data_IF_097971177061
#
_entry.id   IF_097971177061
#
_cell.length_a   1.000
_cell.length_b   1.000
_cell.length_c   1.000
_cell.angle_alpha   90.00
_cell.angle_beta   90.00
_cell.angle_gamma   90.00
#
_symmetry.space_group_name_H-M   'P 1'
#
loop_
_entity.id
_entity.type
_entity.pdbx_description
1 polymer ?
#
# COMPACT_ATOMS: atom_id res chain seq x y z
N UNK A 1 -41.67 -42.58 -6.40
CA UNK A 1 -40.09 -42.75 -5.88
C UNK A 1 -38.78 -43.29 -6.65
N UNK A 2 -39.08 -44.42 -7.40
CA UNK A 2 -37.87 -44.44 -8.25
C UNK A 2 -37.57 -43.43 -9.06
N UNK A 3 -38.41 -42.71 -9.93
CA UNK A 3 -38.48 -41.88 -10.69
C UNK A 3 -36.96 -40.33 -10.09
N UNK A 4 -37.50 -40.29 -8.29
CA UNK A 4 -37.04 -39.09 -7.52
C UNK A 4 -34.99 -39.76 -7.94
N UNK A 5 -35.44 -40.88 -7.33
CA UNK A 5 -33.57 -41.71 -7.14
C UNK A 5 -32.80 -41.08 -8.59
N UNK A 6 -33.50 -41.64 -9.82
CA UNK A 6 -32.91 -41.60 -10.78
C UNK A 6 -32.55 -40.20 -11.35
N UNK A 7 -33.61 -38.86 -10.94
CA UNK A 7 -32.94 -37.48 -10.76
C UNK A 7 -31.65 -37.37 -10.13
N UNK A 8 -31.77 -37.77 -8.68
CA UNK A 8 -30.54 -37.54 -7.80
C UNK A 8 -29.37 -38.40 -8.55
N UNK A 9 -29.66 -39.21 -9.53
CA UNK A 9 -28.23 -40.25 -9.50
C UNK A 9 -27.59 -38.57 -10.62
N UNK A 10 -28.54 -38.82 -11.54
CA UNK A 10 -28.01 -37.49 -12.91
C UNK A 10 -27.94 -36.60 -12.81
N UNK A 11 -28.40 -36.00 -11.15
CA UNK A 11 -27.27 -34.54 -11.01
C UNK A 11 -26.48 -35.12 -10.22
N UNK A 12 -25.82 -35.95 -9.53
CA UNK A 12 -24.71 -36.10 -8.75
C UNK A 12 -23.39 -36.62 -9.97
N UNK A 13 -23.71 -36.92 -10.70
CA UNK A 13 -23.19 -37.69 -12.07
C UNK A 13 -22.67 -36.33 -12.96
N UNK A 14 -23.76 -35.66 -13.12
CA UNK A 14 -23.21 -34.39 -13.90
C UNK A 14 -22.09 -33.17 -13.11
N UNK A 15 -22.69 -33.17 -11.45
CA UNK A 15 -21.90 -32.42 -11.00
C UNK A 15 -20.42 -33.21 -10.69
N UNK A 16 -20.41 -34.40 -10.95
CA UNK A 16 -18.76 -35.14 -10.59
C UNK A 16 -18.15 -35.07 -12.04
N UNK A 17 -19.37 -34.60 -13.13
CA UNK A 17 -18.64 -34.89 -14.59
C UNK A 17 -18.21 -32.67 -14.54
N UNK A 18 -18.53 -32.07 -14.24
CA UNK A 18 -18.27 -30.48 -14.19
C UNK A 18 -17.24 -30.26 -13.07
N UNK A 19 -17.01 -31.30 -11.89
CA UNK A 19 -15.75 -31.23 -10.82
C UNK A 19 -14.38 -31.93 -12.11
N UNK A 20 -14.39 -32.89 -12.04
CA UNK A 20 -13.58 -33.87 -13.50
C UNK A 20 -12.94 -32.66 -14.24
N UNK A 21 -13.81 -32.77 -15.31
CA UNK A 21 -13.61 -31.45 -16.29
C UNK A 21 -13.06 -29.99 -15.69
N UNK A 22 -13.56 -29.72 -14.91
CA UNK A 22 -13.11 -28.56 -14.12
C UNK A 22 -11.30 -28.79 -13.32
N UNK A 23 -11.40 -29.84 -13.07
CA UNK A 23 -9.74 -30.29 -12.49
C UNK A 23 -8.84 -30.55 -13.44
N UNK A 24 -9.50 -31.02 -14.40
CA UNK A 24 -8.66 -31.34 -16.09
C UNK A 24 -8.11 -30.23 -16.81
N UNK A 25 -9.40 -29.28 -16.58
CA UNK A 25 -8.63 -27.67 -17.41
C UNK A 25 -7.58 -27.08 -16.47
N UNK A 26 -8.06 -26.99 -14.77
CA UNK A 26 -7.00 -26.24 -13.61
C UNK A 26 -5.44 -26.87 -13.97
N UNK A 27 -5.69 -28.75 -14.37
CA UNK A 27 -3.74 -29.13 -14.02
C UNK A 27 -3.61 -28.80 -15.36
N UNK A 28 -4.01 -28.70 -16.56
CA UNK A 28 -3.41 -28.27 -17.92
C UNK A 28 -3.00 -26.73 -17.72
N UNK A 29 -3.63 -25.51 -17.34
CA UNK A 29 -3.15 -24.47 -16.90
C UNK A 29 -2.11 -24.67 -16.08
N UNK A 30 -2.17 -25.48 -14.74
CA UNK A 30 -1.29 -25.19 -14.31
C UNK A 30 0.32 -25.89 -14.53
N UNK A 31 0.27 -26.31 -15.73
CA UNK A 31 1.47 -27.33 -16.28
C UNK A 31 2.09 -25.73 -17.23
N UNK A 32 1.14 -25.46 -18.36
CA UNK A 32 1.06 -24.58 -18.71
C UNK A 32 1.93 -23.08 -18.50
N UNK A 33 1.47 -22.83 -16.90
CA UNK A 33 2.03 -22.42 -16.03
C UNK A 33 3.21 -22.33 -15.83
N UNK A 34 3.90 -23.78 -15.24
CA UNK A 34 5.21 -24.44 -15.25
C UNK A 34 6.21 -24.34 -16.07
N UNK A 35 5.48 -25.20 -17.62
CA UNK A 35 6.40 -24.63 -18.74
C UNK A 35 7.21 -23.41 -19.05
N UNK A 36 5.82 -22.32 -18.75
CA UNK A 36 6.39 -20.88 -19.23
C UNK A 36 7.14 -20.46 -18.39
N UNK A 37 7.18 -20.51 -16.94
CA UNK A 37 7.66 -19.94 -16.16
C UNK A 37 9.28 -20.85 -15.63
N UNK A 38 9.57 -22.18 -15.58
CA UNK A 38 10.51 -22.82 -15.21
C UNK A 38 11.92 -22.06 -16.60
N UNK A 39 11.54 -21.54 -17.13
CA UNK A 39 12.86 -21.31 -18.23
C UNK A 39 13.02 -19.99 -17.84
N UNK A 40 12.54 -19.24 -16.94
CA UNK A 40 13.12 -18.17 -16.34
C UNK A 40 14.72 -17.92 -15.75
N UNK A 41 14.84 -19.14 -16.01
CA UNK A 41 16.42 -18.67 -14.66
C UNK A 41 16.32 -18.23 -13.49
N UNK A 42 15.02 -18.12 -13.18
CA UNK A 42 14.65 -17.15 -11.84
C UNK A 42 13.49 -18.10 -10.54
N UNK A 43 13.21 -18.44 -9.26
CA UNK A 43 12.50 -19.08 -8.79
C UNK A 43 10.86 -19.00 -9.63
N UNK A 44 10.41 -20.43 -9.44
CA UNK A 44 8.67 -20.59 -10.02
C UNK A 44 8.26 -19.48 -9.03
N UNK A 45 7.40 -18.66 -9.96
CA UNK A 45 6.18 -17.83 -9.23
C UNK A 45 5.21 -19.01 -8.80
N UNK A 46 4.41 -18.10 -8.02
CA UNK A 46 2.63 -19.14 -7.31
C UNK A 46 1.97 -18.59 -8.45
N UNK A 47 0.82 -19.41 -8.54
CA UNK A 47 -0.34 -19.45 -9.18
C UNK A 47 -1.24 -19.46 -8.44
N UNK A 48 -2.06 -18.52 -8.30
CA UNK A 48 -3.42 -18.05 -7.63
C UNK A 48 -4.89 -18.53 -8.26
N UNK A 49 -5.59 -18.81 -8.34
CA UNK A 49 -7.02 -19.31 -9.14
C UNK A 49 -7.63 -18.30 -8.14
N UNK A 50 -8.44 -17.81 -8.88
CA UNK A 50 -9.70 -16.86 -8.58
C UNK A 50 -11.12 -16.75 -9.09
N UNK A 51 -12.09 -16.30 -9.15
CA UNK A 51 -12.75 -15.69 -10.18
C UNK A 51 -13.52 -13.91 -9.83
N UNK A 52 -13.39 -13.20 -10.99
CA UNK A 52 -13.79 -12.05 -11.14
C UNK A 52 -14.67 -12.12 -12.62
N UNK A 53 -15.66 -11.30 -12.73
CA UNK A 53 -16.07 -10.44 -14.24
C UNK A 53 -16.74 -11.98 -14.94
N UNK A 54 -17.44 -12.64 -14.57
CA UNK A 54 -18.30 -14.46 -14.48
C UNK A 54 -17.17 -14.90 -14.85
N UNK A 55 -15.50 -15.35 -15.00
CA UNK A 55 -14.60 -16.00 -15.31
C UNK A 55 -13.54 -16.11 -14.28
N UNK A 56 -12.50 -16.53 -14.96
CA UNK A 56 -11.35 -17.23 -14.00
C UNK A 56 -10.44 -16.38 -14.13
N UNK A 57 -10.03 -15.94 -13.01
CA UNK A 57 -8.91 -14.97 -12.83
C UNK A 57 -7.62 -15.81 -11.97
N UNK A 58 -6.45 -15.04 -12.53
CA UNK A 58 -4.88 -15.68 -12.16
C UNK A 58 -4.26 -14.65 -11.71
N UNK A 59 -3.47 -14.96 -10.41
CA UNK A 59 -2.37 -13.79 -10.03
C UNK A 59 -1.25 -15.02 -9.66
N UNK A 60 0.09 -14.60 -10.45
CA UNK A 60 1.40 -14.63 -10.67
C UNK A 60 1.73 -14.03 -9.59
N UNK A 61 2.24 -14.63 -8.51
CA UNK A 61 2.93 -14.01 -7.56
C UNK A 61 4.76 -14.36 -7.26
N UNK A 62 5.48 -13.41 -8.16
CA UNK A 62 7.05 -13.44 -7.88
C UNK A 62 7.51 -13.37 -6.78
N UNK A 63 8.60 -13.98 -6.52
CA UNK A 63 9.60 -13.62 -5.20
C UNK A 63 9.75 -12.49 -4.91
N UNK A 64 10.30 -11.55 -5.49
CA UNK A 64 11.29 -9.96 -5.65
C UNK A 64 10.59 -9.32 -6.99
N UNK A 65 10.67 -8.05 -6.89
CA UNK A 65 10.34 -7.42 -8.24
C UNK A 65 11.08 -7.64 -9.46
N UNK A 66 12.39 -8.10 -9.34
CA UNK A 66 13.39 -8.20 -10.36
C UNK A 66 13.25 -9.29 -10.83
N UNK A 67 12.88 -10.37 -10.39
CA UNK A 67 12.02 -11.83 -10.91
C UNK A 67 10.80 -11.37 -12.14
N UNK A 68 10.10 -10.37 -11.36
CA UNK A 68 8.91 -10.03 -12.30
C UNK A 68 9.13 -9.40 -13.38
N UNK A 69 9.82 -8.11 -13.24
CA UNK A 69 10.47 -7.22 -14.48
C UNK A 69 11.34 -8.41 -15.19
N UNK A 70 11.84 -9.31 -14.73
CA UNK A 70 13.08 -9.61 -15.95
C UNK A 70 11.85 -10.76 -16.68
N UNK A 71 10.72 -11.57 -16.40
CA UNK A 71 9.84 -12.28 -16.37
C UNK A 71 8.86 -12.08 -17.44
N UNK A 72 8.66 -10.34 -17.26
CA UNK A 72 7.69 -9.70 -18.53
C UNK A 72 8.59 -8.77 -19.15
N UNK A 73 9.94 -8.68 -19.31
CA UNK A 73 11.04 -8.57 -20.02
C UNK A 73 11.27 -9.67 -20.88
N UNK A 74 11.60 -10.69 -20.68
CA UNK A 74 10.85 -12.36 -21.55
C UNK A 74 10.17 -12.45 -21.94
N UNK A 75 8.89 -11.96 -22.06
CA UNK A 75 7.91 -12.42 -22.39
C UNK A 75 7.02 -13.61 -21.81
N UNK A 76 7.61 -14.13 -20.61
CA UNK A 76 6.43 -15.03 -19.78
C UNK A 76 5.57 -14.67 -19.62
N UNK A 77 4.96 -13.58 -19.12
CA UNK A 77 3.69 -13.11 -18.51
C UNK A 77 2.87 -13.29 -20.17
N UNK A 78 3.41 -12.69 -21.02
CA UNK A 78 2.27 -12.93 -22.42
C UNK A 78 2.65 -13.90 -23.28
N UNK A 79 3.70 -14.50 -23.03
CA UNK A 79 3.14 -16.26 -23.19
C UNK A 79 2.58 -16.92 -22.50
N UNK A 80 2.27 -16.96 -20.99
CA UNK A 80 0.87 -17.27 -20.23
C UNK A 80 -0.10 -17.08 -20.41
N UNK A 81 -0.22 -15.47 -21.11
CA UNK A 81 -1.80 -15.22 -21.52
C UNK A 81 -2.28 -15.58 -22.77
N UNK A 82 -1.69 -15.57 -23.19
CA UNK A 82 -1.60 -16.24 -24.76
C UNK A 82 -1.96 -18.11 -24.56
N UNK A 83 -1.23 -18.78 -23.44
CA UNK A 83 -1.98 -20.17 -23.36
C UNK A 83 -2.90 -19.85 -22.68
N UNK A 84 -3.66 -19.22 -21.72
CA UNK A 84 -5.04 -19.36 -20.90
C UNK A 84 -5.67 -18.85 -21.76
N UNK A 85 -5.93 -17.74 -22.66
CA UNK A 85 -6.55 -17.16 -23.67
C UNK A 85 -7.51 -18.67 -24.87
N UNK A 86 -6.37 -19.73 -24.73
CA UNK A 86 -6.73 -20.89 -25.55
C UNK A 86 -7.97 -21.42 -24.78
N UNK A 87 -7.80 -21.86 -23.53
CA UNK A 87 -8.88 -22.45 -22.74
C UNK A 87 -10.11 -22.01 -22.60
N UNK A 88 -10.49 -20.73 -23.22
CA UNK A 88 -11.65 -19.84 -22.98
C UNK A 88 -12.09 -19.17 -24.12
N UNK A 89 -13.80 -19.16 -24.52
CA UNK A 89 -14.45 -18.19 -25.35
C UNK A 89 -13.37 -17.08 -25.81
N UNK A 90 -14.09 -16.43 -26.67
CA UNK A 90 -13.83 -14.82 -27.52
C UNK A 90 -14.08 -13.83 -26.15
N UNK A 91 -15.14 -13.93 -25.19
CA UNK A 91 -14.91 -12.69 -24.25
C UNK A 91 -14.05 -12.95 -23.09
N UNK A 92 -13.17 -13.93 -23.00
CA UNK A 92 -11.96 -13.93 -22.23
C UNK A 92 -11.00 -13.48 -22.44
N UNK A 93 -10.44 -12.09 -21.46
CA UNK A 93 -10.10 -10.79 -21.86
C UNK A 93 -8.39 -11.07 -20.93
N UNK A 94 -7.64 -11.54 -21.32
CA UNK A 94 -6.32 -12.46 -20.84
C UNK A 94 -5.40 -11.09 -20.00
N UNK A 95 -5.59 -9.98 -20.44
CA UNK A 95 -4.76 -8.55 -19.85
C UNK A 95 -5.78 -8.26 -18.64
N UNK A 96 -7.15 -8.74 -18.63
CA UNK A 96 -8.00 -8.44 -17.25
C UNK A 96 -8.26 -9.36 -16.65
N UNK A 97 -7.83 -10.49 -16.76
CA UNK A 97 -7.80 -11.91 -16.08
C UNK A 97 -6.46 -12.30 -15.11
N UNK A 98 -5.49 -11.49 -15.87
CA UNK A 98 -4.09 -12.13 -15.31
C UNK A 98 -3.37 -11.20 -14.66
N UNK A 99 -2.84 -11.47 -13.90
CA UNK A 99 -2.27 -10.15 -12.67
C UNK A 99 -1.05 -10.48 -12.21
N UNK A 100 -0.20 -9.94 -12.58
CA UNK A 100 1.39 -9.89 -12.28
C UNK A 100 1.72 -9.13 -10.85
N UNK A 101 2.33 -10.07 -10.44
CA UNK A 101 2.66 -9.11 -8.66
C UNK A 101 4.16 -9.51 -8.26
N UNK A 102 4.63 -8.78 -7.32
CA UNK A 102 5.16 -9.80 -6.48
C UNK A 102 5.19 -9.94 -4.67
N UNK A 103 5.57 -10.43 -3.81
CA UNK A 103 5.09 -10.92 -2.80
C UNK A 103 5.05 -9.43 -1.90
N UNK A 104 5.78 -8.48 -1.79
CA UNK A 104 5.84 -7.52 -1.64
C UNK A 104 5.05 -5.66 -2.20
N UNK A 105 4.47 -6.74 -3.21
CA UNK A 105 3.88 -5.77 -4.23
C UNK A 105 3.02 -4.35 -3.56
N UNK A 106 1.90 -5.03 -2.87
CA UNK A 106 1.11 -4.16 -1.97
C UNK A 106 1.88 -3.16 -1.50
N UNK A 107 2.71 -3.74 -0.53
CA UNK A 107 3.63 -2.53 0.06
C UNK A 107 4.49 -1.69 -0.66
N UNK A 108 5.20 -2.48 -1.73
CA UNK A 108 5.97 -1.14 -2.46
C UNK A 108 4.90 -0.18 -3.11
N UNK A 109 4.23 -0.68 -3.72
CA UNK A 109 2.74 0.08 -4.16
C UNK A 109 1.77 0.87 -3.89
N UNK A 110 1.51 0.37 -2.29
CA UNK A 110 0.72 1.26 -1.42
C UNK A 110 1.59 2.61 -1.21
N UNK A 111 2.91 2.13 -0.63
CA UNK A 111 4.00 3.20 -0.32
C UNK A 111 4.72 4.57 -1.15
N UNK A 112 5.17 4.05 -2.56
CA UNK A 112 4.69 4.99 -3.58
C UNK A 112 3.72 5.82 -4.15
N UNK A 113 2.96 5.29 -3.79
CA UNK A 113 1.50 5.66 -3.61
C UNK A 113 1.16 6.82 -3.00
N UNK A 114 1.01 6.24 -1.46
CA UNK A 114 1.19 7.09 -0.16
C UNK A 114 1.89 8.50 -0.18
N UNK A 115 3.40 8.33 -0.47
CA UNK A 115 4.45 9.27 -0.55
C UNK A 115 3.55 10.30 -1.57
N UNK A 116 3.85 9.71 -2.60
CA UNK A 116 3.13 10.51 -3.87
C UNK A 116 1.87 11.44 -3.83
N UNK A 117 0.52 10.82 -2.96
CA UNK A 117 -0.67 11.38 -2.72
C UNK A 117 -0.22 12.43 -1.46
N UNK A 118 0.24 12.09 -0.75
CA UNK A 118 0.95 13.19 0.81
C UNK A 118 1.43 14.71 0.03
N UNK A 119 2.48 14.28 -0.93
CA UNK A 119 3.14 15.38 -1.96
C UNK A 119 1.97 16.43 -2.43
N UNK A 120 1.32 15.30 -3.56
CA UNK A 120 0.00 16.05 -3.85
C UNK A 120 -0.97 17.34 -3.52
N UNK A 121 -1.09 16.45 -1.96
CA UNK A 121 -1.74 16.98 -1.11
C UNK A 121 -1.04 18.26 -0.55
N UNK A 122 -0.03 18.24 0.18
CA UNK A 122 0.58 19.39 0.27
C UNK A 122 0.95 20.47 -0.77
N UNK A 123 1.30 20.05 -2.12
CA UNK A 123 1.26 20.88 -3.38
C UNK A 123 -0.33 21.38 -3.10
N UNK A 124 -1.13 20.67 -3.09
CA UNK A 124 -2.29 21.81 -3.62
C UNK A 124 -3.15 22.67 -2.23
N UNK A 125 -2.23 22.11 -0.94
CA UNK A 125 -2.18 22.94 0.40
C UNK A 125 -1.77 24.36 0.04
N UNK A 126 -0.32 24.38 0.05
CA UNK A 126 0.67 25.22 0.16
C UNK A 126 0.42 26.50 -1.15
N UNK A 127 -0.58 26.17 -2.20
CA UNK A 127 -0.91 26.99 -3.25
C UNK A 127 0.61 27.11 -4.01
N UNK A 128 1.68 26.35 -3.85
CA UNK A 128 2.81 26.53 -4.59
C UNK A 128 3.87 27.97 -4.04
N UNK A 129 3.01 27.90 -2.64
CA UNK A 129 3.80 28.92 -1.53
C UNK A 129 4.75 28.00 -0.62
N UNK A 130 5.41 28.91 0.50
CA UNK A 130 6.15 28.35 1.47
C UNK A 130 5.21 27.32 2.46
N UNK A 131 5.68 25.74 2.35
CA UNK A 131 4.72 25.19 3.75
C UNK A 131 4.39 25.84 5.17
N UNK A 132 3.67 25.68 5.58
CA UNK A 132 3.99 25.97 6.94
C UNK A 132 2.81 25.07 7.86
N UNK A 133 3.51 25.11 9.43
CA UNK A 133 2.90 23.88 10.39
C UNK A 133 1.07 23.78 9.85
N UNK A 134 0.73 24.58 9.96
CA UNK A 134 -0.57 25.11 9.76
C UNK A 134 -1.19 23.79 8.25
N UNK A 135 -0.64 24.27 6.95
CA UNK A 135 -0.65 23.19 5.72
C UNK A 135 -0.04 22.07 6.23
N UNK A 136 1.21 21.55 6.75
CA UNK A 136 1.61 20.28 7.09
C UNK A 136 -0.02 19.67 7.86
N UNK A 137 -0.38 20.08 8.74
CA UNK A 137 -1.52 19.36 9.67
C UNK A 137 -2.60 19.25 8.95
N UNK A 138 -2.91 19.95 7.65
CA UNK A 138 -4.35 19.99 7.15
C UNK A 138 -3.80 19.24 6.08
N UNK A 139 -3.02 19.02 5.64
CA UNK A 139 -2.20 17.97 4.64
C UNK A 139 -2.14 16.64 5.45
N UNK A 140 -1.59 16.72 6.18
CA UNK A 140 -1.50 15.46 6.97
C UNK A 140 -2.83 14.71 7.11
N UNK A 141 -3.89 15.59 7.65
CA UNK A 141 -5.35 15.06 8.31
C UNK A 141 -6.00 15.13 6.78
N UNK A 142 -5.78 15.43 5.91
CA UNK A 142 -6.72 15.24 4.53
C UNK A 142 -6.12 13.70 3.79
N UNK A 143 -4.68 13.62 3.66
CA UNK A 143 -4.33 12.59 3.57
C UNK A 143 -4.83 11.23 4.66
N UNK A 144 -5.14 11.39 5.86
CA UNK A 144 -5.21 10.24 6.99
C UNK A 144 -6.67 10.49 6.61
N UNK A 145 -8.07 11.41 6.68
CA UNK A 145 -9.19 10.93 6.21
C UNK A 145 -9.18 10.63 4.69
N UNK A 146 -8.68 10.55 3.80
CA UNK A 146 -9.14 10.05 2.44
C UNK A 146 -8.18 8.75 2.38
N UNK A 147 -7.29 8.53 2.88
CA UNK A 147 -6.10 6.85 2.53
C UNK A 147 -6.28 6.39 3.58
N UNK A 148 -7.19 6.45 4.78
CA UNK A 148 -7.57 5.61 5.74
C UNK A 148 -7.78 4.23 5.26
N UNK A 149 -6.91 3.06 5.10
CA UNK A 149 -7.14 1.70 5.10
C UNK A 149 -8.50 1.09 6.02
N UNK A 150 -9.62 0.63 4.50
CA UNK A 150 -10.50 0.06 5.32
C UNK A 150 -11.02 -1.17 5.91
N UNK A 151 -10.33 -1.50 7.11
CA UNK A 151 -10.38 -2.35 7.89
C UNK A 151 -9.15 -3.44 8.69
N UNK A 152 -8.09 -2.87 8.86
CA UNK A 152 -7.51 -3.57 9.53
C UNK A 152 -8.25 -3.99 10.81
N UNK A 153 -8.78 -4.99 11.42
CA UNK A 153 -9.35 -5.64 12.40
C UNK A 153 -10.04 -4.44 13.70
N UNK A 154 -10.78 -3.25 13.06
CA UNK A 154 -11.41 -2.37 14.52
C UNK A 154 -10.19 -2.19 15.35
N UNK A 155 -9.30 -2.45 15.30
CA UNK A 155 -8.30 -1.58 16.46
C UNK A 155 -8.20 -0.64 16.05
N UNK A 156 -8.20 0.75 16.72
CA UNK A 156 -7.71 1.86 16.59
C UNK A 156 -6.35 2.21 16.48
N UNK A 157 -5.84 1.42 16.96
CA UNK A 157 -3.87 1.41 17.54
C UNK A 157 -3.38 0.96 16.06
N UNK A 158 -3.95 0.54 14.80
CA UNK A 158 -3.66 -0.03 13.90
C UNK A 158 -3.20 0.56 12.67
N UNK A 159 -3.51 2.27 12.61
CA UNK A 159 -3.74 3.62 11.91
C UNK A 159 -3.87 4.94 12.63
N UNK A 160 -2.74 5.52 12.88
CA UNK A 160 -2.62 6.72 13.80
C UNK A 160 -1.64 7.66 13.43
N UNK A 161 -1.91 8.80 14.05
CA UNK A 161 -1.05 9.73 13.84
C UNK A 161 -0.33 10.18 15.00
N UNK A 162 1.31 10.66 14.67
CA UNK A 162 2.08 11.00 15.50
C UNK A 162 2.59 13.03 14.89
N UNK A 163 2.24 13.35 16.28
CA UNK A 163 3.38 14.89 16.16
C UNK A 163 4.27 14.95 16.81
N UNK A 164 5.54 15.50 16.09
CA UNK A 164 6.88 16.25 16.94
C UNK A 164 7.51 16.73 16.74
N UNK A 165 8.36 17.31 17.85
CA UNK A 165 9.21 18.35 16.93
C UNK A 165 10.22 18.51 17.95
N UNK A 166 11.10 18.93 17.80
CA UNK A 166 12.62 19.39 18.53
C UNK A 166 13.69 19.51 17.82
N UNK A 167 15.30 19.83 18.44
CA UNK A 167 15.88 20.15 17.80
C UNK A 167 16.77 18.99 17.51
N UNK A 168 17.77 18.65 16.10
CA UNK A 168 18.24 17.49 15.99
C UNK A 168 19.75 17.74 14.98
N UNK A 169 20.43 16.76 15.11
CA UNK A 169 21.62 16.77 14.45
C UNK A 169 21.88 15.99 13.78
N UNK A 170 20.61 14.74 12.81
CA UNK A 170 20.65 13.68 12.37
C UNK A 170 21.95 13.46 11.58
N UNK A 171 22.48 14.22 10.63
CA UNK A 171 23.09 14.40 9.36
C UNK A 171 24.74 15.08 9.72
N UNK A 172 24.83 15.52 10.85
CA UNK A 172 26.00 15.62 11.13
C UNK A 172 26.26 17.24 10.60
N UNK A 173 25.27 18.13 10.34
CA UNK A 173 25.45 19.18 9.21
C UNK A 173 25.21 20.82 9.99
N UNK A 174 24.22 20.19 11.46
CA UNK A 174 24.04 21.39 12.24
C UNK A 174 23.00 21.26 12.76
N UNK A 175 22.59 21.66 13.56
CA UNK A 175 21.11 21.40 14.50
C UNK A 175 20.11 22.09 13.65
N UNK A 176 19.33 21.42 13.45
CA UNK A 176 17.86 22.16 12.82
C UNK A 176 17.19 21.57 13.79
N UNK A 177 16.16 23.03 13.38
CA UNK A 177 14.74 22.32 14.27
C UNK A 177 13.28 21.67 13.50
N UNK A 178 13.16 20.60 13.57
CA UNK A 178 12.20 19.98 12.77
C UNK A 178 10.78 19.86 13.56
N UNK A 179 10.04 19.67 12.69
CA UNK A 179 8.32 19.10 12.74
C UNK A 179 8.24 18.91 11.77
N UNK A 180 7.88 17.57 12.62
CA UNK A 180 7.29 16.28 12.23
C UNK A 180 6.09 15.59 11.99
N UNK A 181 4.76 15.14 11.26
CA UNK A 181 4.13 14.73 11.34
C UNK A 181 3.77 12.92 10.27
N UNK A 182 3.37 11.56 11.23
CA UNK A 182 3.73 10.93 10.77
C UNK A 182 2.48 10.03 11.03
N UNK A 183 2.11 9.61 9.97
CA UNK A 183 0.90 8.57 10.06
C UNK A 183 1.78 6.91 10.35
N UNK A 184 1.26 5.87 10.98
CA UNK A 184 1.90 4.56 11.61
C UNK A 184 0.77 3.80 10.73
N UNK A 185 1.01 3.01 10.21
CA UNK A 185 0.06 2.09 9.56
C UNK A 185 0.80 0.31 9.91
N UNK A 186 0.43 -0.24 11.07
CA UNK A 186 0.43 -1.83 11.31
C UNK A 186 0.61 -2.63 9.40
N UNK A 187 1.04 -3.41 9.57
CA UNK A 187 1.48 -4.18 8.22
C UNK A 187 0.92 -5.54 9.00
N UNK A 188 1.95 -6.24 10.07
CA UNK A 188 2.03 -7.54 10.40
C UNK A 188 2.09 -6.98 12.30
N UNK A 189 1.89 -8.02 13.12
CA UNK A 189 1.67 -7.92 14.63
C UNK A 189 3.32 -7.00 15.01
N UNK A 190 4.30 -7.16 14.05
CA UNK A 190 5.61 -6.53 14.59
C UNK A 190 6.15 -5.39 13.83
N UNK A 191 5.35 -5.44 12.31
CA UNK A 191 5.99 -4.37 11.41
C UNK A 191 5.20 -2.82 11.05
N UNK A 192 6.02 -2.27 11.07
CA UNK A 192 4.64 -0.85 10.96
C UNK A 192 5.75 -0.12 9.25
N UNK A 193 4.29 0.40 8.64
CA UNK A 193 4.99 1.35 7.45
C UNK A 193 4.41 2.63 8.14
N UNK A 194 5.20 3.57 8.07
CA UNK A 194 4.95 5.18 8.31
C UNK A 194 5.54 6.32 6.89
N UNK A 195 4.35 6.99 6.82
CA UNK A 195 4.45 8.09 5.93
C UNK A 195 4.47 9.15 7.04
N UNK A 196 6.28 9.97 6.62
CA UNK A 196 6.05 10.62 7.01
C UNK A 196 6.54 12.41 6.60
N UNK A 197 6.03 13.34 6.83
CA UNK A 197 6.13 15.27 6.60
C UNK A 197 7.06 15.69 8.01
N UNK A 198 8.14 15.99 7.30
CA UNK A 198 9.02 16.90 8.13
C UNK A 198 9.34 18.31 7.72
N UNK A 199 9.32 19.25 8.25
CA UNK A 199 9.49 20.48 7.82
C UNK A 199 10.88 20.99 8.43
N UNK A 200 11.44 21.65 8.16
CA UNK A 200 13.14 22.16 8.51
C UNK A 200 13.15 23.64 8.87
N UNK A 201 13.41 24.16 10.10
CA UNK A 201 13.66 25.44 10.30
C UNK A 201 15.24 25.77 10.79
N UNK A 202 15.41 26.89 10.61
CA UNK A 202 16.80 27.31 11.38
C UNK A 202 16.45 27.99 12.55
N UNK A 203 17.32 27.13 13.48
CA UNK A 203 17.59 27.36 14.65
C UNK A 203 17.53 29.08 15.38
N UNK A 204 18.22 29.85 14.92
CA UNK A 204 18.20 31.31 14.38
C UNK A 204 16.68 31.62 14.61
N UNK A 205 16.12 31.39 13.97
CA UNK A 205 14.62 31.92 13.83
C UNK A 205 13.71 31.20 14.79
N UNK A 206 14.04 29.83 15.17
CA UNK A 206 13.00 29.42 16.26
C UNK A 206 13.32 29.64 17.70
N UNK A 207 15.22 29.86 17.69
CA UNK A 207 15.46 29.39 18.84
C UNK A 207 15.44 28.53 20.19
N UNK A 208 15.44 28.71 21.12
CA UNK A 208 15.67 27.63 22.31
C UNK A 208 13.81 27.27 22.62
N UNK A 209 14.16 26.19 21.95
CA UNK A 209 12.60 24.78 22.10
C UNK A 209 12.60 23.27 22.57
N UNK A 210 11.97 23.30 23.77
CA UNK A 210 12.30 21.64 24.39
C UNK A 210 11.85 20.90 23.25
N UNK A 211 11.71 19.70 23.44
CA UNK A 211 10.97 18.59 22.53
C UNK A 211 9.27 17.82 22.77
N UNK A 212 9.03 17.87 22.14
CA UNK A 212 7.29 17.45 22.34
C UNK A 212 6.94 16.23 21.20
N UNK A 213 5.83 15.50 21.64
CA UNK A 213 5.04 14.26 21.18
C UNK A 213 3.98 14.41 21.38
N UNK A 214 3.16 14.05 20.28
CA UNK A 214 1.64 13.50 20.77
C UNK A 214 0.76 12.63 19.74
N UNK A 215 0.67 11.37 20.28
CA UNK A 215 -0.30 10.99 19.78
C UNK A 215 -1.73 10.73 19.33
N UNK A 216 -2.32 10.74 18.26
CA UNK A 216 -3.48 10.83 17.62
C UNK A 216 -4.68 10.15 19.14
N UNK A 217 -4.26 9.30 19.09
CA UNK A 217 -5.02 8.42 19.99
C UNK A 217 -5.12 8.40 21.55
N UNK A 218 -3.63 9.58 21.93
CA UNK A 218 -3.97 10.26 23.05
C UNK A 218 -5.18 11.40 23.25
N UNK A 219 -6.12 11.33 22.77
CA UNK A 219 -6.91 12.34 23.07
C UNK A 219 -8.19 11.84 21.80
N UNK A 220 -9.61 12.15 22.49
CA UNK A 220 -10.36 11.60 21.77
C UNK A 220 -11.14 11.70 20.24
N UNK A 221 -10.58 12.66 19.53
CA UNK A 221 -10.90 13.10 18.53
C UNK A 221 -9.64 13.80 17.94
N UNK A 222 -9.43 14.01 16.64
CA UNK A 222 -8.59 14.84 15.83
C UNK A 222 -9.04 16.15 16.02
N UNK A 223 -9.93 16.70 15.81
CA UNK A 223 -9.89 18.24 16.46
C UNK A 223 -9.25 18.30 17.62
N UNK A 224 -9.35 17.77 18.77
CA UNK A 224 -9.14 18.10 19.81
C UNK A 224 -7.15 17.64 19.53
N UNK A 225 -6.79 16.81 18.51
CA UNK A 225 -5.03 16.32 18.47
C UNK A 225 -4.61 17.84 17.72
N UNK A 226 -5.40 18.26 17.00
CA UNK A 226 -5.08 19.80 16.21
C UNK A 226 -5.22 20.50 17.20
N UNK A 227 -6.24 20.56 17.89
CA UNK A 227 -6.20 21.93 18.94
C UNK A 227 -4.92 22.00 19.81
N UNK A 228 -4.50 20.98 20.65
CA UNK A 228 -3.46 20.52 21.38
C UNK A 228 -2.15 21.06 20.45
N UNK A 229 -1.76 20.66 19.30
CA UNK A 229 -0.66 20.62 18.84
C UNK A 229 -0.43 22.48 18.41
N UNK A 230 -1.60 23.24 18.01
CA UNK A 230 -1.63 24.40 17.81
C UNK A 230 -1.38 25.60 18.89
N UNK A 231 -1.08 24.74 20.37
CA UNK A 231 -1.15 25.75 21.37
C UNK A 231 0.21 25.52 22.34
N UNK A 232 1.40 24.39 21.34
CA UNK A 232 2.46 23.97 21.81
C UNK A 232 3.37 25.20 21.28
N UNK A 233 4.55 25.65 21.75
CA UNK A 233 5.15 26.14 21.67
C UNK A 233 6.21 25.75 20.13
N UNK A 234 7.04 24.63 20.09
CA UNK A 234 7.50 24.63 19.13
C UNK A 234 6.48 24.89 17.62
N UNK A 235 5.06 24.58 17.79
CA UNK A 235 4.26 24.58 16.63
C UNK A 235 4.25 26.49 16.08
N UNK A 236 3.92 27.43 17.62
CA UNK A 236 3.80 28.95 17.32
C UNK A 236 5.00 29.39 16.98
N UNK A 237 6.11 28.76 17.40
CA UNK A 237 7.48 29.45 17.16
C UNK A 237 7.45 28.98 15.57
N UNK A 238 7.58 28.06 14.86
CA UNK A 238 7.69 27.28 13.44
C UNK A 238 6.49 28.05 12.52
N UNK A 239 5.52 28.44 13.25
CA UNK A 239 4.16 29.24 12.39
C UNK A 239 4.42 30.48 12.07
N UNK A 240 5.39 31.31 12.79
CA UNK A 240 6.07 32.46 12.56
C UNK A 240 7.48 32.41 12.03
N UNK A 241 8.12 31.34 11.41
CA UNK A 241 9.66 31.35 11.23
C UNK A 241 8.93 30.75 9.39
N UNK A 242 10.03 31.37 8.83
CA UNK A 242 10.44 30.48 7.80
C UNK A 242 11.00 29.13 7.60
N UNK A 243 9.94 28.34 6.57
CA UNK A 243 10.49 26.66 6.71
C UNK A 243 11.86 26.68 5.32
N UNK A 244 12.91 26.71 5.98
CA UNK A 244 14.05 25.97 5.11
C UNK A 244 13.95 25.26 4.20
N UNK A 245 13.03 24.33 4.26
CA UNK A 245 13.01 22.82 3.71
C UNK A 245 11.82 21.66 4.40
N UNK A 246 11.38 20.90 3.35
CA UNK A 246 10.21 19.78 3.98
C UNK A 246 10.74 18.64 2.73
N UNK A 247 9.97 17.63 3.15
CA UNK A 247 10.49 16.45 3.26
C UNK A 247 8.99 15.37 3.74
N UNK A 248 8.64 14.36 2.30
CA UNK A 248 7.90 13.61 2.10
C UNK A 248 9.01 12.61 2.48
N UNK A 249 8.43 11.17 3.29
CA UNK A 249 9.29 10.36 3.45
C UNK A 249 8.70 9.00 4.04
N UNK A 250 8.86 7.83 3.80
CA UNK A 250 8.58 6.30 3.32
C UNK A 250 9.49 5.86 4.65
N UNK A 251 9.17 4.56 5.52
CA UNK A 251 9.72 4.27 6.69
C UNK A 251 9.45 3.42 6.52
N UNK A 252 9.73 1.86 6.17
CA UNK A 252 9.06 0.51 5.89
C UNK A 252 10.55 0.03 7.17
N UNK A 253 9.75 -0.65 8.64
CA UNK A 253 10.49 -1.47 9.23
C UNK A 253 10.36 -3.18 8.78
N UNK A 254 11.69 -3.50 8.19
CA UNK A 254 12.04 -5.02 8.09
C UNK A 254 12.29 -5.30 9.68
#
# INVERSE_FOLDING_TARGET
MILILSFVVIVVLFLMYGWLRNNRIRNKQFKDFEDVFSQSGAKLPVLDFSSSYSWPTFTITFETKEDMELAEHNGQVDEFKKRMKSYYDSAFDPDRAIVSRYKDWLHDTMDAISKKTLEEIVNKYSAGNNITPEVAIDSMLDFYKNNRAHNHNGNNDDDMLLFQYGIYDWDGTGQKFELNLTRQMADTDDEYNQVRLIIYYSIEEIGDVGNFNLWSTDLPDMEQWKKVIMHTEGFKRASSAKAIDYKVELINTN
#
